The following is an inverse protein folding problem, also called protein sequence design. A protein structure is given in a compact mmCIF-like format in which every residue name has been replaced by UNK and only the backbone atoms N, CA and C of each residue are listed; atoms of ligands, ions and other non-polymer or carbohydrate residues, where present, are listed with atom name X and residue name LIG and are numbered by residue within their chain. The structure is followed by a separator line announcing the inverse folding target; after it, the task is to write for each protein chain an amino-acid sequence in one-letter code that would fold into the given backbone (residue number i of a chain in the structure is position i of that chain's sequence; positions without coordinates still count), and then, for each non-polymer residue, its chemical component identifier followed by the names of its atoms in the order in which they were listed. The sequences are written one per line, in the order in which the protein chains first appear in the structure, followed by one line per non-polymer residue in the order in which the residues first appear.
data_IF_311448368237
#
_entry.id   IF_311448368237
#
_cell.length_a   1.000
_cell.length_b   1.000
_cell.length_c   1.000
_cell.angle_alpha   90.00
_cell.angle_beta   90.00
_cell.angle_gamma   90.00
#
_symmetry.space_group_name_H-M   'P 1'
#
loop_
_entity.id
_entity.type
_entity.pdbx_description
1 polymer ?
#
# COMPACT_ATOMS: atom_id res chain seq x y z
N UNK A 1 -10.67 -22.81 6.45
CA UNK A 1 -10.44 -23.25 5.33
C UNK A 1 -11.60 -24.64 5.36
N UNK A 2 -12.27 -24.65 3.88
CA UNK A 2 -13.53 -25.46 3.55
C UNK A 2 -13.34 -25.80 2.12
N UNK A 3 -14.06 -27.11 2.06
CA UNK A 3 -14.14 -28.02 0.52
C UNK A 3 -15.18 -27.12 -0.32
N UNK A 4 -16.12 -26.61 0.28
CA UNK A 4 -17.50 -25.86 -0.08
C UNK A 4 -18.16 -24.87 0.46
N UNK A 5 -17.91 -23.29 0.50
CA UNK A 5 -18.71 -22.49 0.67
C UNK A 5 -20.38 -22.21 0.19
N UNK A 6 -21.23 -21.33 0.87
CA UNK A 6 -22.50 -20.80 0.44
C UNK A 6 -22.43 -19.44 0.59
N UNK A 7 -22.58 -18.77 -0.50
CA UNK A 7 -22.38 -17.04 -0.56
C UNK A 7 -23.19 -16.62 -1.51
N UNK A 8 -23.55 -15.39 -1.40
CA UNK A 8 -24.51 -14.61 -2.34
C UNK A 8 -23.83 -14.62 -3.90
N UNK A 9 -24.36 -14.97 -4.94
CA UNK A 9 -23.22 -15.28 -6.09
C UNK A 9 -22.88 -13.39 -6.64
N UNK A 10 -23.55 -12.26 -6.10
CA UNK A 10 -22.81 -11.04 -6.17
C UNK A 10 -21.36 -10.76 -5.63
N UNK A 11 -20.90 -11.78 -4.68
CA UNK A 11 -19.54 -12.22 -3.52
C UNK A 11 -18.37 -13.14 -4.33
N UNK A 12 -18.67 -13.31 -5.32
CA UNK A 12 -18.10 -13.97 -6.64
C UNK A 12 -17.65 -13.61 -7.78
N UNK A 13 -16.28 -13.70 -8.18
CA UNK A 13 -15.57 -13.57 -9.24
C UNK A 13 -15.05 -14.60 -10.31
N UNK A 14 -15.85 -14.79 -11.03
CA UNK A 14 -14.97 -16.18 -11.75
C UNK A 14 -14.10 -16.07 -12.33
N UNK A 15 -13.01 -16.64 -12.23
CA UNK A 15 -11.70 -16.58 -13.18
C UNK A 15 -11.48 -18.27 -13.36
N UNK A 16 -9.77 -17.41 -14.73
CA UNK A 16 -9.83 -19.09 -15.74
C UNK A 16 -10.04 -20.43 -14.55
N UNK A 17 -10.06 -21.38 -15.65
CA UNK A 17 -9.80 -22.80 -14.67
C UNK A 17 -8.75 -23.66 -14.78
N UNK A 18 -7.42 -23.15 -15.38
CA UNK A 18 -6.86 -23.41 -15.50
C UNK A 18 -5.34 -22.64 -14.97
N UNK A 19 -6.16 -21.65 -13.54
CA UNK A 19 -5.18 -20.89 -12.84
C UNK A 19 -5.29 -21.68 -11.49
N UNK A 20 -3.67 -21.44 -11.14
CA UNK A 20 -3.71 -22.63 -9.61
C UNK A 20 -4.02 -22.25 -8.47
N UNK A 21 -5.00 -22.97 -7.92
CA UNK A 21 -5.86 -22.15 -7.09
C UNK A 21 -5.05 -21.33 -5.60
N UNK A 22 -3.99 -22.09 -5.20
CA UNK A 22 -2.87 -22.34 -3.99
C UNK A 22 -2.09 -20.59 -4.16
N UNK A 23 -1.65 -19.75 -5.72
CA UNK A 23 -1.91 -18.79 -5.74
C UNK A 23 -2.42 -17.49 -5.98
N UNK A 24 -3.45 -17.95 -6.91
CA UNK A 24 -4.37 -17.03 -7.16
C UNK A 24 -5.38 -16.67 -6.03
N UNK A 25 -5.70 -17.68 -4.74
CA UNK A 25 -6.16 -17.08 -3.69
C UNK A 25 -6.33 -15.99 -3.08
N UNK A 26 -4.35 -15.20 -2.71
CA UNK A 26 -4.03 -14.29 -2.44
C UNK A 26 -5.13 -12.82 -3.13
N UNK A 27 -5.13 -12.95 -4.71
CA UNK A 27 -5.64 -11.88 -5.32
C UNK A 27 -6.91 -11.51 -4.86
N UNK A 28 -7.62 -12.01 -4.43
CA UNK A 28 -9.23 -12.46 -4.17
C UNK A 28 -9.18 -11.25 -2.30
N UNK A 29 -7.94 -11.06 -1.60
CA UNK A 29 -7.70 -9.43 -1.06
C UNK A 29 -6.33 -8.95 -0.51
N UNK A 30 -5.48 -9.72 -0.75
CA UNK A 30 -3.97 -8.96 -0.14
C UNK A 30 -3.45 -8.47 -1.76
N UNK A 31 -3.66 -8.78 -3.01
CA UNK A 31 -2.89 -8.14 -3.78
C UNK A 31 -3.89 -7.30 -4.26
N UNK A 32 -4.80 -7.50 -4.46
CA UNK A 32 -6.47 -6.55 -4.65
C UNK A 32 -6.02 -5.16 -3.94
N UNK A 33 -6.03 -5.52 -2.69
CA UNK A 33 -6.21 -4.50 -1.99
C UNK A 33 -4.82 -3.48 -1.90
N UNK A 34 -3.05 -4.15 -2.32
CA UNK A 34 -2.19 -3.69 -2.45
C UNK A 34 -1.72 -3.08 -3.79
N UNK A 35 -2.63 -3.20 -4.67
CA UNK A 35 -2.22 -3.10 -5.85
C UNK A 35 -3.27 -1.63 -6.37
N UNK A 36 -4.60 -2.07 -6.07
CA UNK A 36 -5.44 -1.45 -6.08
C UNK A 36 -5.84 -0.04 -5.13
N UNK A 37 -5.08 -0.25 -3.94
CA UNK A 37 -4.53 0.95 -3.46
C UNK A 37 -3.45 2.32 -3.68
N UNK A 38 -2.71 1.77 -5.13
CA UNK A 38 -1.47 2.22 -5.74
C UNK A 38 -2.54 2.84 -6.72
N UNK A 39 -3.19 1.77 -7.92
CA UNK A 39 -2.99 2.19 -9.22
C UNK A 39 -5.18 2.82 -9.23
N UNK A 40 -5.82 2.53 -8.20
CA UNK A 40 -7.27 2.95 -8.13
C UNK A 40 -7.63 4.18 -7.37
N UNK A 41 -7.16 4.45 -6.43
CA UNK A 41 -7.30 4.86 -4.82
C UNK A 41 -6.48 6.34 -4.84
N UNK A 42 -4.83 5.86 -5.06
CA UNK A 42 -4.06 7.00 -5.17
C UNK A 42 -3.55 7.86 -6.54
N UNK A 43 -4.06 6.93 -7.30
CA UNK A 43 -3.81 6.68 -9.04
C UNK A 43 -2.08 7.24 -9.04
N UNK A 44 -1.11 6.69 -8.72
CA UNK A 44 0.39 7.02 -8.37
C UNK A 44 0.54 7.10 -10.00
N UNK A 45 1.34 8.72 -10.18
CA UNK A 45 1.83 8.92 -11.79
C UNK A 45 3.25 8.18 -12.18
N UNK A 46 3.14 8.07 -12.82
CA UNK A 46 4.58 7.64 -13.23
C UNK A 46 5.64 8.81 -12.69
N UNK A 47 7.02 8.57 -12.40
CA UNK A 47 8.15 9.48 -12.35
C UNK A 47 7.51 9.47 -10.49
N UNK A 48 7.03 9.55 -9.84
CA UNK A 48 6.87 9.19 -8.38
C UNK A 48 7.02 8.64 -7.49
N UNK A 49 7.86 9.57 -6.10
CA UNK A 49 8.84 8.97 -4.99
C UNK A 49 7.20 8.38 -3.93
N UNK A 50 7.24 6.96 -4.08
CA UNK A 50 6.20 6.54 -3.08
C UNK A 50 7.27 5.84 -1.83
N UNK A 51 6.29 6.27 -0.46
CA UNK A 51 6.85 4.95 0.68
C UNK A 51 5.58 4.24 1.26
N UNK A 52 6.72 2.96 1.54
CA UNK A 52 5.13 2.05 1.98
C UNK A 52 5.66 1.63 3.19
N UNK A 53 4.81 1.59 4.54
CA UNK A 53 5.28 1.60 5.74
C UNK A 53 4.34 0.13 6.06
N UNK A 54 5.44 -0.72 5.93
CA UNK A 54 4.46 -2.13 6.44
C UNK A 54 5.13 -2.94 5.22
N UNK A 55 6.09 -3.64 5.60
CA UNK A 55 6.48 -4.84 4.01
C UNK A 55 5.52 -6.55 4.24
N UNK A 56 4.48 -6.25 4.92
CA UNK A 56 3.58 -7.49 5.03
C UNK A 56 3.19 -8.19 3.30
N UNK A 57 2.21 -8.74 3.18
CA UNK A 57 1.44 -9.15 1.98
C UNK A 57 0.64 -7.75 1.32
N UNK A 58 0.39 -6.83 2.19
CA UNK A 58 -0.06 -5.97 1.52
C UNK A 58 0.64 -5.11 0.97
N UNK A 59 1.43 -4.68 1.85
CA UNK A 59 2.91 -3.85 1.48
C UNK A 59 3.77 -4.32 0.21
N UNK A 60 3.95 -5.64 0.30
CA UNK A 60 4.57 -6.05 -0.71
C UNK A 60 3.90 -5.65 -2.20
N UNK A 61 2.57 -6.30 -2.22
CA UNK A 61 1.88 -5.81 -3.05
C UNK A 61 1.72 -4.45 -3.64
N UNK A 62 1.07 -3.38 -2.26
CA UNK A 62 1.41 -2.12 -2.80
C UNK A 62 3.23 -1.75 -3.78
N UNK A 63 4.25 -2.16 -3.35
CA UNK A 63 5.72 -2.26 -3.80
C UNK A 63 5.28 -2.93 -5.24
N UNK A 64 4.79 -3.81 -5.92
CA UNK A 64 4.71 -3.86 -7.45
C UNK A 64 3.48 -3.02 -7.48
N UNK A 65 2.36 -2.70 -7.00
CA UNK A 65 1.70 -1.77 -7.67
C UNK A 65 2.09 -0.19 -8.27
N UNK A 66 3.19 0.05 -7.17
CA UNK A 66 3.78 1.26 -7.43
C UNK A 66 4.79 1.17 -8.91
N UNK A 67 5.51 -0.39 -8.93
CA UNK A 67 5.91 -0.59 -10.39
C UNK A 67 5.70 -0.35 -10.99
N UNK A 68 4.11 -1.21 -11.35
CA UNK A 68 3.11 -0.88 -12.33
C UNK A 68 2.75 0.38 -12.52
N UNK A 69 2.58 1.40 -11.72
CA UNK A 69 2.30 2.84 -12.08
C UNK A 69 3.31 3.17 -12.46
N UNK A 70 4.47 2.96 -12.56
CA UNK A 70 6.21 3.60 -12.87
C UNK A 70 6.51 4.63 -12.32
N UNK A 71 5.98 4.32 -11.15
CA UNK A 71 7.12 4.81 -9.86
C UNK A 71 8.47 4.81 -9.84
N UNK A 72 9.10 5.85 -9.67
CA UNK A 72 10.79 6.42 -9.73
C UNK A 72 11.67 5.82 -8.74
N UNK A 73 11.14 6.07 -7.56
CA UNK A 73 11.41 5.39 -6.29
C UNK A 73 10.59 5.12 -5.22
N UNK A 74 10.48 3.90 -4.44
CA UNK A 74 9.89 3.35 -4.28
C UNK A 74 10.33 2.67 -2.73
N UNK A 75 10.64 3.51 -1.06
CA UNK A 75 10.80 3.08 -0.13
C UNK A 75 10.04 2.29 0.51
N UNK A 76 10.63 1.22 1.29
CA UNK A 76 9.67 0.21 2.03
C UNK A 76 10.24 0.28 3.14
N UNK A 77 9.56 0.63 4.33
CA UNK A 77 9.38 1.01 5.79
C UNK A 77 9.06 0.02 6.30
N UNK A 78 9.96 -0.76 7.18
CA UNK A 78 9.68 -2.06 8.31
C UNK A 78 10.34 -2.28 9.32
N UNK A 79 10.23 -2.50 10.48
CA UNK A 79 10.99 -2.55 11.50
C UNK A 79 12.24 -4.20 11.38
N UNK A 80 11.44 -5.21 10.18
CA UNK A 80 12.15 -5.97 10.45
C UNK A 80 12.83 -6.25 9.00
N UNK A 81 13.90 -6.09 9.35
CA UNK A 81 14.96 -6.23 7.95
C UNK A 81 14.99 -7.43 6.61
N UNK A 82 14.89 -8.31 7.96
CA UNK A 82 14.62 -9.74 7.25
C UNK A 82 13.32 -9.89 5.32
N UNK A 83 13.00 -8.64 5.58
CA UNK A 83 11.34 -8.61 4.55
C UNK A 83 12.36 -7.75 3.49
N UNK A 84 13.31 -6.73 3.66
CA UNK A 84 14.08 -6.12 2.60
C UNK A 84 14.33 -6.60 1.75
N UNK A 85 14.58 -7.94 1.45
CA UNK A 85 15.17 -8.49 0.78
C UNK A 85 13.85 -8.58 -0.95
N UNK A 86 13.05 -9.38 -0.02
CA UNK A 86 12.04 -9.82 -0.41
C UNK A 86 11.32 -8.40 -1.36
N UNK A 87 11.53 -7.33 -0.19
CA UNK A 87 10.81 -5.91 -0.88
C UNK A 87 11.43 -5.36 -2.01
N UNK A 88 13.13 -5.41 -2.44
CA UNK A 88 13.78 -5.31 -3.62
C UNK A 88 13.82 -6.37 -4.48
N UNK A 89 13.69 -7.21 -4.07
CA UNK A 89 13.04 -8.54 -5.32
C UNK A 89 11.47 -8.01 -6.29
N UNK A 90 10.64 -7.27 -5.68
CA UNK A 90 9.47 -6.92 -5.45
C UNK A 90 9.33 -5.38 -6.08
N UNK A 91 10.55 -4.82 -6.26
CA UNK A 91 10.75 -3.56 -6.80
C UNK A 91 10.82 -2.05 -5.73
N UNK A 92 10.93 -2.40 -4.53
CA UNK A 92 11.62 -1.56 -4.09
C UNK A 92 13.02 -0.90 -4.26
N UNK A 93 13.46 0.21 -4.14
CA UNK A 93 14.20 1.09 -4.50
C UNK A 93 15.49 1.14 -3.24
N UNK A 94 14.60 1.76 -2.02
CA UNK A 94 15.43 1.59 -1.26
C UNK A 94 14.59 1.26 0.55
N UNK A 95 14.78 0.52 1.41
CA UNK A 95 14.53 0.17 2.74
C UNK A 95 14.77 0.59 3.80
N UNK A 96 14.12 0.96 4.64
CA UNK A 96 14.73 1.94 5.84
C UNK A 96 14.09 0.97 7.10
N UNK A 97 14.91 0.86 8.00
CA UNK A 97 14.64 -0.12 9.26
C UNK A 97 14.16 1.30 10.31
N UNK A 98 13.05 1.79 11.03
CA UNK A 98 12.89 2.99 12.00
C UNK A 98 13.62 2.50 13.09
N UNK A 99 14.08 1.47 13.53
CA UNK A 99 15.07 1.83 14.44
C UNK A 99 16.49 1.54 14.18
N UNK A 100 16.83 2.28 13.02
CA UNK A 100 18.39 2.62 12.66
C UNK A 100 18.52 3.95 12.50
N UNK A 101 17.28 4.41 12.57
CA UNK A 101 18.13 5.76 12.01
C UNK A 101 17.03 6.74 12.41
N UNK A 102 16.50 6.51 13.91
CA UNK A 102 15.74 6.94 15.18
C UNK A 102 14.20 7.87 14.25
N UNK A 103 14.70 9.11 13.92
CA UNK A 103 13.89 9.69 13.43
C UNK A 103 13.25 9.26 12.03
N UNK A 104 12.36 8.45 11.71
CA UNK A 104 12.00 8.11 10.77
C UNK A 104 11.45 9.05 9.98
N UNK A 105 10.44 10.41 10.26
CA UNK A 105 10.38 11.49 9.52
C UNK A 105 11.34 12.37 8.62
N UNK A 106 11.86 12.58 9.23
CA UNK A 106 13.23 13.37 9.01
C UNK A 106 14.17 12.57 8.10
N UNK A 107 13.91 11.49 8.15
CA UNK A 107 14.93 10.59 7.48
C UNK A 107 14.40 10.39 6.49
N UNK A 108 12.98 10.40 6.03
CA UNK A 108 12.58 10.00 4.45
C UNK A 108 12.69 11.46 4.21
N UNK A 109 11.89 12.89 5.20
CA UNK A 109 11.94 13.53 4.43
C UNK A 109 13.24 14.37 3.49
N UNK A 110 14.63 13.95 4.42
CA UNK A 110 15.72 14.68 3.73
C UNK A 110 16.12 13.68 2.86
N UNK A 111 15.53 12.24 2.03
CA UNK A 111 16.17 11.49 1.20
C UNK A 111 15.55 12.08 0.11
N UNK A 112 14.38 12.25 -0.03
CA UNK A 112 13.54 12.70 -0.73
C UNK A 112 13.32 14.42 -0.97
N UNK A 113 13.59 15.02 -1.28
CA UNK A 113 14.13 16.45 -0.86
C UNK A 113 12.81 17.10 -0.59
N UNK A 114 12.10 16.64 0.36
CA UNK A 114 10.55 17.25 1.01
C UNK A 114 9.66 16.80 1.02
N UNK A 115 9.66 15.42 0.86
CA UNK A 115 9.05 14.68 0.76
C UNK A 115 8.55 13.86 0.42
N UNK A 116 7.27 12.71 -0.06
CA UNK A 116 7.06 11.42 -0.79
C UNK A 116 6.15 11.91 -1.35
N UNK A 117 5.65 12.39 -2.70
CA UNK A 117 4.30 12.03 -3.38
C UNK A 117 3.02 11.22 -2.60
N UNK A 118 3.31 9.93 -2.82
CA UNK A 118 2.70 9.17 -1.76
C UNK A 118 2.69 8.20 -0.93
N UNK A 119 2.38 7.62 0.20
CA UNK A 119 2.58 7.27 0.98
C UNK A 119 0.91 6.14 2.01
N UNK A 120 1.78 4.72 1.72
CA UNK A 120 0.49 3.67 2.23
C UNK A 120 1.19 3.01 3.51
N UNK A 121 0.29 3.74 4.42
CA UNK A 121 0.54 2.99 5.72
C UNK A 121 -0.84 1.71 5.53
N UNK A 122 0.40 0.46 6.03
CA UNK A 122 0.14 -1.00 5.68
C UNK A 122 -0.16 -1.90 6.59
N UNK A 123 0.46 -1.41 8.26
CA UNK A 123 0.44 -1.81 9.37
C UNK A 123 -1.34 -2.17 10.19
N UNK A 124 -1.73 -0.51 10.15
CA UNK A 124 -3.09 -0.41 10.80
C UNK A 124 -2.31 -0.19 12.35
N UNK A 125 -1.58 1.26 12.61
CA UNK A 125 -1.68 1.39 13.33
C UNK A 125 -1.13 2.98 13.54
N UNK A 126 -2.18 3.63 14.11
CA UNK A 126 -2.49 5.34 14.60
C UNK A 126 -1.22 6.06 14.47
N UNK A 127 -0.22 5.92 15.14
CA UNK A 127 1.00 6.17 14.74
C UNK A 127 2.01 6.46 13.58
N UNK A 128 1.59 4.69 12.85
CA UNK A 128 2.24 4.71 11.64
C UNK A 128 1.24 5.52 10.60
N UNK A 129 0.34 5.88 10.79
CA UNK A 129 -0.81 6.15 10.03
C UNK A 129 -0.83 7.71 9.60
N UNK A 130 0.01 8.51 11.37
CA UNK A 130 0.30 10.03 11.81
C UNK A 130 1.67 10.14 10.79
N UNK A 131 2.31 9.16 10.91
CA UNK A 131 4.00 9.16 10.05
C UNK A 131 3.64 9.45 8.92
N UNK A 132 3.33 8.13 8.30
CA UNK A 132 2.99 8.29 6.37
C UNK A 132 2.57 9.50 6.23
N UNK A 133 1.03 10.43 6.70
CA UNK A 133 1.21 11.59 6.48
C UNK A 133 2.49 12.71 6.59
N UNK A 134 2.81 12.64 7.69
CA UNK A 134 3.96 13.72 7.98
C UNK A 134 5.41 14.05 6.68
N UNK A 135 5.25 12.29 6.27
CA UNK A 135 6.50 12.19 5.26
C UNK A 135 5.88 12.68 3.94
N UNK A 136 4.62 13.08 3.70
CA UNK A 136 4.39 13.35 2.07
C UNK A 136 4.48 15.07 2.17
N UNK A 137 5.49 15.55 0.39
CA UNK A 137 5.10 16.42 0.30
C UNK A 137 4.68 17.61 0.88
N UNK A 138 4.80 18.66 1.20
CA UNK A 138 3.64 19.70 1.07
C UNK A 138 3.39 20.08 -0.01
N UNK A 139 2.34 20.40 -0.44
CA UNK A 139 1.61 20.96 -1.32
C UNK A 139 0.46 20.21 -2.42
N UNK A 140 1.02 18.41 -2.44
CA UNK A 140 0.42 17.74 -2.66
C UNK A 140 0.45 16.12 -2.97
N UNK A 141 1.21 16.06 -1.69
CA UNK A 141 1.57 14.91 -1.02
C UNK A 141 0.06 13.76 -0.71
N UNK A 142 0.28 12.68 -0.86
CA UNK A 142 -0.95 11.77 -0.51
C UNK A 142 -0.59 10.95 0.29
N UNK A 143 -1.64 11.17 1.16
CA UNK A 143 -1.13 9.08 2.59
C UNK A 143 -2.44 8.18 2.56
N UNK A 144 -2.71 7.14 2.19
CA UNK A 144 -3.54 5.96 2.39
C UNK A 144 -3.26 5.16 3.27
N UNK A 145 -4.31 4.82 3.94
CA UNK A 145 -4.56 4.78 4.79
C UNK A 145 -5.21 3.10 4.39
N UNK A 146 -4.35 2.11 4.83
CA UNK A 146 -4.81 0.62 4.09
C UNK A 146 -4.65 -0.19 5.40
N UNK A 147 -4.35 -0.14 6.58
CA UNK A 147 -3.96 -0.85 7.55
C UNK A 147 -5.07 -0.84 8.59
N UNK A 148 -5.96 -1.93 9.36
CA UNK A 148 -6.94 -1.30 10.44
C UNK A 148 -6.77 -1.38 11.48
N UNK A 149 -6.76 -0.09 12.20
CA UNK A 149 -6.49 0.15 13.67
C UNK A 149 -7.50 -0.97 14.60
N UNK A 150 -7.23 -0.88 15.69
CA UNK A 150 -7.94 -1.37 17.08
C UNK A 150 -9.25 -0.44 16.95
N UNK A 151 -10.54 -1.39 17.39
CA UNK A 151 -11.55 -0.64 17.66
C UNK A 151 -11.18 0.40 18.69
N UNK A 152 -12.25 1.20 18.46
CA UNK A 152 -12.18 2.62 18.86
C UNK A 152 -10.94 3.60 19.29
N UNK A 153 -9.81 3.34 18.40
CA UNK A 153 -8.55 3.93 18.06
C UNK A 153 -9.09 5.14 16.95
N UNK A 154 -8.33 6.14 17.50
CA UNK A 154 -8.27 7.70 16.80
C UNK A 154 -7.09 7.91 16.08
N UNK A 155 -7.66 8.56 14.68
CA UNK A 155 -6.29 9.14 14.63
C UNK A 155 -6.58 10.75 14.66
N UNK A 156 -4.98 11.65 14.33
CA UNK A 156 -4.90 13.11 15.22
C UNK A 156 -4.02 13.75 14.27
N UNK A 157 -4.62 14.33 13.70
CA UNK A 157 -3.40 15.73 12.40
C UNK A 157 -4.00 16.91 13.15
N UNK A 158 -2.22 17.49 12.79
CA UNK A 158 -2.64 19.15 13.00
C UNK A 158 -3.02 19.74 11.47
N UNK A 159 -3.79 20.39 11.50
CA UNK A 159 -5.03 20.81 10.48
C UNK A 159 -3.95 21.52 9.77
N UNK A 160 -2.64 21.73 9.95
CA UNK A 160 -2.16 22.65 9.07
C UNK A 160 -1.06 21.63 8.27
N UNK A 161 -1.21 20.23 8.74
CA UNK A 161 -0.91 19.17 7.41
C UNK A 161 -2.05 19.32 6.71
N UNK A 162 -2.88 19.65 6.95
CA UNK A 162 -4.15 19.28 5.55
C UNK A 162 -4.74 20.79 4.95
N UNK A 163 -4.36 21.87 5.35
CA UNK A 163 -4.04 23.04 4.58
C UNK A 163 -2.65 23.14 3.94
N UNK A 164 -1.79 22.51 3.92
CA UNK A 164 -0.87 22.57 3.95
C UNK A 164 -0.75 22.03 2.26
N UNK A 165 -1.91 21.06 1.74
CA UNK A 165 -2.00 20.86 0.47
C UNK A 165 -2.04 18.99 0.78
N UNK A 166 -1.75 18.54 2.15
CA UNK A 166 -1.61 16.99 1.56
C UNK A 166 -2.86 16.37 1.55
N UNK A 167 -3.26 15.37 1.05
CA UNK A 167 -3.99 14.50 1.40
C UNK A 167 -4.26 13.53 2.74
N UNK A 168 -5.34 13.30 3.13
CA UNK A 168 -5.31 11.98 4.21
C UNK A 168 -6.47 10.97 3.31
N UNK A 169 -6.78 9.96 3.05
CA UNK A 169 -7.55 9.15 2.89
C UNK A 169 -7.21 7.84 3.14
N UNK A 170 -8.49 7.06 3.33
CA UNK A 170 -8.81 5.64 3.16
C UNK A 170 -9.07 5.27 2.19
N UNK A 171 -8.99 3.31 2.00
CA UNK A 171 -8.97 2.93 0.78
C UNK A 171 -9.86 1.32 1.41
N UNK A 172 -10.69 1.07 0.62
CA UNK A 172 -11.53 -0.60 0.99
C UNK A 172 -11.22 -1.27 0.18
N UNK A 173 -10.32 -2.42 0.19
CA UNK A 173 -9.99 -3.04 -0.97
C UNK A 173 -9.10 -2.81 -2.62
N UNK A 174 -8.51 -1.25 -1.93
CA UNK A 174 -7.93 -0.59 -2.84
C UNK A 174 -8.82 -0.11 -4.16
N UNK A 175 -9.95 0.20 -3.51
CA UNK A 175 -10.86 0.36 -4.48
C UNK A 175 -11.12 -0.44 -5.71
N UNK A 176 -10.80 -1.45 -5.47
CA UNK A 176 -11.09 -2.48 -6.38
C UNK A 176 -12.25 -3.42 -6.68
N UNK A 177 -12.96 -3.17 -8.16
CA UNK A 177 -14.30 -4.14 -8.56
C UNK A 177 -13.89 -5.44 -8.26
N UNK A 178 -14.05 -6.25 -7.10
CA UNK A 178 -14.11 -7.62 -7.21
C UNK A 178 -14.32 -8.52 -8.30
N UNK A 179 -15.59 -8.62 -8.53
CA UNK A 179 -15.95 -9.11 -9.76
C UNK A 179 -15.59 -8.75 -11.41
N UNK A 180 -15.29 -7.69 -11.78
CA UNK A 180 -14.84 -7.23 -12.87
C UNK A 180 -13.26 -7.20 -12.76
N UNK A 181 -12.37 -6.55 -11.67
CA UNK A 181 -10.92 -6.32 -11.59
C UNK A 181 -10.19 -8.00 -11.41
N UNK A 182 -10.63 -8.50 -10.23
CA UNK A 182 -9.59 -9.78 -9.53
C UNK A 182 -9.79 -10.68 -11.06
N UNK A 183 -10.54 -11.16 -12.02
CA UNK A 183 -10.07 -11.62 -12.96
C UNK A 183 -9.45 -11.43 -13.92
N UNK A 184 -9.15 -9.96 -13.83
CA UNK A 184 -8.12 -9.31 -14.89
C UNK A 184 -6.44 -9.45 -13.97
N UNK A 185 -6.26 -9.42 -12.73
CA UNK A 185 -5.67 -10.02 -12.13
C UNK A 185 -4.73 -10.94 -11.99
N UNK A 186 -5.91 -12.23 -12.31
CA UNK A 186 -5.55 -13.28 -12.39
C UNK A 186 -4.98 -13.06 -13.64
N UNK A 187 -5.69 -12.82 -15.09
CA UNK A 187 -4.76 -13.05 -16.31
C UNK A 187 -3.29 -12.40 -16.42
N UNK A 188 -3.12 -11.37 -15.65
CA UNK A 188 -2.05 -10.87 -14.98
C UNK A 188 -0.57 -11.49 -14.39
N UNK A 189 -1.25 -12.35 -13.80
CA UNK A 189 -0.59 -13.32 -12.87
C UNK A 189 -0.40 -14.22 -13.79
N UNK A 190 -1.09 -15.11 -14.92
CA UNK A 190 -0.64 -16.30 -15.67
C UNK A 190 -0.17 -15.67 -16.85
#
# INVERSE_FOLDING_TARGET
FARATVVPEIALAKVRKDAPLDKVCLLGCCFSTGIGSVLNTAKVEPGSTVAIIGLGGIGLACVQGAVMAGADRIIGIDTNPKKFELAMQFGATDCVNPKDVGDVEGHNIDMTDGGVDYSFECIGNVETMGTALRICHKGWGESVIIGVAGAGQEIHARPFLLVTGRVWRGTAFGGTKGRTEVPGLVDLYM
#
